data_IF_680054299517
#
_entry.id   IF_680054299517
#
_cell.length_a   1.000
_cell.length_b   1.000
_cell.length_c   1.000
_cell.angle_alpha   90.00
_cell.angle_beta   90.00
_cell.angle_gamma   90.00
#
_symmetry.space_group_name_H-M   'P 1'
#
loop_
_entity.id
_entity.type
_entity.pdbx_description
1 polymer ?
#
# COMPACT_ATOMS: atom_id res chain seq x y z
N UNK A 1 -27.82 8.47 -5.25
CA UNK A 1 -28.74 6.93 -5.39
C UNK A 1 -29.94 7.69 -4.65
N UNK A 2 -29.98 7.56 -3.64
CA UNK A 2 -30.54 8.16 -2.38
C UNK A 2 -31.64 9.57 -2.87
N UNK A 3 -30.61 10.44 -2.89
CA UNK A 3 -31.04 12.14 -3.02
C UNK A 3 -31.97 11.89 -4.68
N UNK A 4 -31.53 11.30 -5.26
CA UNK A 4 -32.21 11.27 -6.94
C UNK A 4 -33.17 10.82 -6.74
N UNK A 5 -33.25 9.31 -5.93
CA UNK A 5 -34.99 8.92 -6.02
C UNK A 5 -35.92 10.02 -4.81
N UNK A 6 -35.29 10.57 -3.83
CA UNK A 6 -36.55 11.44 -2.96
C UNK A 6 -36.49 11.97 -4.16
N UNK A 7 -35.44 13.21 -4.65
CA UNK A 7 -35.74 14.09 -5.31
C UNK A 7 -36.96 14.11 -6.08
N UNK A 8 -36.71 12.90 -7.41
CA UNK A 8 -37.94 12.73 -8.41
C UNK A 8 -38.97 12.47 -7.79
N UNK A 9 -39.11 11.45 -6.71
CA UNK A 9 -40.79 10.74 -5.76
C UNK A 9 -41.32 12.27 -5.57
N UNK A 10 -40.59 13.55 -4.88
CA UNK A 10 -40.69 14.26 -4.28
C UNK A 10 -41.69 15.56 -5.44
N UNK A 11 -40.74 15.36 -6.45
CA UNK A 11 -40.97 16.20 -8.04
C UNK A 11 -42.24 15.71 -8.39
N UNK A 12 -42.22 14.39 -9.16
CA UNK A 12 -43.47 13.63 -9.85
C UNK A 12 -44.56 13.33 -9.15
N UNK A 13 -44.22 13.27 -8.11
CA UNK A 13 -45.27 12.41 -7.35
C UNK A 13 -46.38 13.61 -6.55
N UNK A 14 -45.79 14.67 -6.58
CA UNK A 14 -46.68 16.29 -6.29
C UNK A 14 -47.54 16.49 -7.32
N UNK A 15 -47.07 16.49 -8.87
CA UNK A 15 -47.44 17.11 -10.04
C UNK A 15 -48.52 15.41 -10.32
N UNK A 16 -48.18 14.69 -10.23
CA UNK A 16 -49.46 13.56 -9.99
C UNK A 16 -50.71 13.56 -9.16
N UNK A 17 -50.69 13.70 -7.85
CA UNK A 17 -51.50 14.26 -6.82
C UNK A 17 -52.30 15.40 -7.35
N UNK A 18 -51.77 16.82 -7.72
CA UNK A 18 -52.03 17.60 -8.28
C UNK A 18 -53.10 17.14 -9.71
N UNK A 19 -52.47 16.73 -10.93
CA UNK A 19 -53.26 15.66 -11.92
C UNK A 19 -54.45 15.11 -11.55
N UNK A 20 -53.96 14.33 -10.61
CA UNK A 20 -54.93 13.13 -9.90
C UNK A 20 -56.25 13.70 -9.07
N UNK A 21 -56.33 14.95 -8.04
CA UNK A 21 -56.82 15.37 -7.60
C UNK A 21 -58.84 14.45 -7.77
N UNK A 22 -58.90 14.65 -8.63
CA UNK A 22 -60.34 14.30 -8.94
C UNK A 22 -60.93 12.85 -8.45
N UNK A 23 -59.80 12.30 -8.38
CA UNK A 23 -60.57 10.69 -8.04
C UNK A 23 -59.25 10.19 -7.01
N UNK A 24 -59.81 10.09 -5.30
CA UNK A 24 -59.20 9.89 -4.54
C UNK A 24 -58.85 8.79 -4.33
N UNK A 25 -59.13 7.56 -5.10
CA UNK A 25 -58.27 6.33 -5.55
C UNK A 25 -56.82 6.07 -5.83
N UNK A 26 -56.79 7.31 -6.99
CA UNK A 26 -55.64 7.64 -7.79
C UNK A 26 -55.08 8.00 -6.81
N UNK A 27 -55.17 8.86 -5.85
CA UNK A 27 -54.36 9.70 -5.16
C UNK A 27 -54.29 9.35 -3.73
N UNK A 28 -54.87 7.87 -3.62
CA UNK A 28 -54.04 7.03 -2.33
C UNK A 28 -53.02 6.21 -2.68
N UNK A 29 -53.50 5.75 -4.66
CA UNK A 29 -52.20 5.27 -4.80
C UNK A 29 -50.98 5.71 -5.09
N UNK A 30 -50.95 7.24 -5.31
CA UNK A 30 -49.57 7.82 -5.13
C UNK A 30 -49.44 7.94 -4.09
N UNK A 31 -49.87 8.40 -3.05
CA UNK A 31 -49.21 8.47 -1.26
C UNK A 31 -48.94 7.32 -0.73
N UNK A 32 -49.42 5.97 -1.56
CA UNK A 32 -48.70 4.91 -0.91
C UNK A 32 -47.47 4.73 -1.69
N UNK A 33 -46.97 4.89 -3.00
CA UNK A 33 -45.87 5.01 -3.71
C UNK A 33 -45.02 5.71 -2.91
N UNK A 34 -45.27 7.24 -2.33
CA UNK A 34 -44.41 8.17 -1.92
C UNK A 34 -44.03 7.31 -0.86
N UNK A 35 -44.60 6.94 0.32
CA UNK A 35 -44.39 6.82 1.57
C UNK A 35 -43.18 5.13 1.48
N UNK A 36 -44.28 4.60 0.96
CA UNK A 36 -43.00 3.51 0.30
C UNK A 36 -41.78 3.98 -0.45
N UNK A 37 -41.42 4.73 -0.94
CA UNK A 37 -40.21 5.75 -1.73
C UNK A 37 -39.24 5.91 -0.33
N UNK A 38 -39.77 6.98 0.47
CA UNK A 38 -39.42 7.49 1.71
C UNK A 38 -38.61 6.52 2.40
N UNK A 39 -39.85 5.35 2.47
CA UNK A 39 -38.94 4.44 3.49
C UNK A 39 -37.87 3.44 2.97
N UNK A 40 -37.60 3.59 1.98
CA UNK A 40 -36.80 2.66 1.14
C UNK A 40 -35.46 4.06 1.09
N UNK A 41 -35.82 5.10 1.02
CA UNK A 41 -34.83 6.21 1.35
C UNK A 41 -34.06 5.74 2.67
N UNK A 42 -35.01 6.06 3.87
CA UNK A 42 -34.78 6.17 5.09
C UNK A 42 -33.48 4.58 5.28
N UNK A 43 -33.97 3.75 4.61
CA UNK A 43 -33.46 2.05 4.64
C UNK A 43 -31.79 2.31 4.08
N UNK A 44 -31.75 3.01 3.15
CA UNK A 44 -30.83 3.27 2.27
C UNK A 44 -29.58 3.98 3.42
N UNK A 45 -30.09 4.69 3.63
CA UNK A 45 -29.31 5.86 4.27
C UNK A 45 -28.65 5.12 5.32
N UNK A 46 -29.29 4.44 6.01
CA UNK A 46 -29.00 3.47 7.76
C UNK A 46 -28.16 2.20 7.39
N UNK A 47 -27.81 2.33 5.73
CA UNK A 47 -26.57 1.41 5.01
C UNK A 47 -24.85 2.49 5.17
N UNK A 48 -25.31 3.68 5.25
CA UNK A 48 -24.02 4.66 5.06
C UNK A 48 -23.17 4.57 6.28
N UNK A 49 -23.03 3.28 6.83
CA UNK A 49 -22.30 3.43 7.75
C UNK A 49 -20.49 3.70 7.73
N UNK A 50 -20.41 3.63 6.99
CA UNK A 50 -18.95 4.16 5.92
C UNK A 50 -18.70 5.59 6.05
N UNK A 51 -19.77 6.25 6.25
CA UNK A 51 -19.49 8.27 6.11
C UNK A 51 -18.90 8.16 7.66
N UNK A 52 -18.16 8.99 7.32
CA UNK A 52 -17.20 9.68 8.30
C UNK A 52 -16.23 8.88 8.96
N UNK A 53 -15.58 7.34 8.24
CA UNK A 53 -14.36 6.75 8.33
C UNK A 53 -13.12 8.74 8.11
N UNK A 54 -12.27 8.59 9.26
CA UNK A 54 -11.33 9.53 8.90
C UNK A 54 -10.14 9.04 8.07
N UNK A 55 -10.47 7.76 7.76
CA UNK A 55 -9.05 7.09 6.90
C UNK A 55 -9.26 6.80 5.49
N UNK A 56 -8.63 8.18 4.46
CA UNK A 56 -8.96 7.54 2.96
C UNK A 56 -7.94 6.51 2.63
N UNK A 57 -8.14 5.53 2.15
CA UNK A 57 -7.38 4.41 1.50
C UNK A 57 -6.54 5.00 0.93
N UNK A 58 -6.92 5.93 0.16
CA UNK A 58 -5.84 6.66 -0.99
C UNK A 58 -4.42 7.60 -0.27
N UNK A 59 -4.84 8.17 1.03
CA UNK A 59 -3.92 8.87 1.74
C UNK A 59 -2.64 7.32 2.07
N UNK A 60 -3.56 6.81 2.57
CA UNK A 60 -2.32 5.28 3.17
C UNK A 60 -1.60 4.93 2.22
N UNK A 61 -2.16 4.65 1.06
CA UNK A 61 -1.65 3.88 0.15
C UNK A 61 -0.14 5.14 -0.57
N UNK A 62 -0.52 6.13 -0.57
CA UNK A 62 0.69 7.41 -1.01
C UNK A 62 1.59 7.11 0.15
N UNK A 63 1.30 7.27 1.42
CA UNK A 63 1.84 6.99 2.63
C UNK A 63 2.79 5.91 2.69
N UNK A 64 2.55 4.93 2.14
CA UNK A 64 3.11 3.64 2.23
C UNK A 64 4.02 3.84 1.18
N UNK A 65 3.20 4.37 -0.06
CA UNK A 65 4.43 4.14 -1.59
C UNK A 65 5.29 4.77 -1.22
N UNK A 66 5.26 6.15 -0.35
CA UNK A 66 6.17 7.01 -0.76
C UNK A 66 7.66 6.45 0.33
N UNK A 67 7.06 5.95 1.99
CA UNK A 67 8.16 5.38 2.87
C UNK A 67 8.44 3.94 1.75
N UNK A 68 8.14 3.03 0.85
CA UNK A 68 8.89 1.94 0.09
C UNK A 68 9.91 2.53 -0.72
N UNK A 69 9.62 3.86 -1.50
CA UNK A 69 10.08 4.21 -2.27
C UNK A 69 11.12 5.03 -1.63
N UNK A 70 11.53 5.27 -0.70
CA UNK A 70 12.59 5.79 -0.09
C UNK A 70 13.55 4.43 0.62
N UNK A 71 12.83 3.61 0.92
CA UNK A 71 13.54 2.40 2.00
C UNK A 71 14.29 1.67 0.34
N UNK A 72 13.72 0.87 -0.51
CA UNK A 72 14.13 0.31 -1.67
C UNK A 72 15.16 1.22 -2.09
N UNK A 73 15.12 2.57 -2.72
CA UNK A 73 16.56 3.29 -2.95
C UNK A 73 17.40 3.73 -1.82
N UNK A 74 17.26 3.87 -0.44
CA UNK A 74 18.55 4.03 0.10
C UNK A 74 19.33 2.40 0.30
N UNK A 75 18.47 1.44 -0.02
CA UNK A 75 19.09 -0.39 0.11
C UNK A 75 19.80 -0.05 -1.25
N UNK A 76 19.37 -0.02 -2.08
CA UNK A 76 20.06 0.15 -3.53
C UNK A 76 21.13 0.83 -3.65
N UNK A 77 21.31 2.13 -3.24
CA UNK A 77 22.17 2.91 -3.12
C UNK A 77 23.52 1.98 -1.93
N UNK A 78 22.95 1.80 -1.10
CA UNK A 78 24.23 1.11 -0.04
C UNK A 78 24.88 0.13 -0.99
N UNK A 79 24.14 -0.70 -1.65
CA UNK A 79 24.59 -1.93 -2.52
C UNK A 79 25.52 -1.40 -3.41
N UNK A 80 25.43 -0.39 -4.09
CA UNK A 80 25.74 0.24 -5.46
C UNK A 80 27.60 0.69 -4.60
N UNK A 81 27.40 1.49 -3.60
CA UNK A 81 28.33 1.85 -2.39
C UNK A 81 29.29 1.08 -2.36
N UNK A 82 28.75 -0.32 -1.39
CA UNK A 82 29.56 -1.52 -1.63
C UNK A 82 30.18 -2.29 -2.64
N UNK A 83 29.85 -2.35 -3.69
CA UNK A 83 30.13 -2.81 -5.13
C UNK A 83 31.59 -2.03 -5.23
N UNK A 84 31.21 -0.27 -5.62
CA UNK A 84 32.33 0.07 -5.69
C UNK A 84 33.37 0.04 -4.91
N UNK A 85 33.38 0.14 -2.99
CA UNK A 85 34.45 0.53 -2.26
C UNK A 85 35.03 -1.11 -2.48
N UNK A 86 34.28 -2.33 -3.11
CA UNK A 86 34.77 -3.35 -3.20
C UNK A 86 35.40 -3.65 -4.76
N UNK A 87 35.32 -3.42 -5.36
CA UNK A 87 35.96 -3.21 -7.02
C UNK A 87 37.16 -2.19 -6.49
N UNK A 88 37.23 -0.97 -6.19
CA UNK A 88 38.40 -0.25 -6.33
C UNK A 88 39.28 -0.61 -4.82
N UNK A 89 38.81 -1.31 -4.22
CA UNK A 89 39.57 -2.73 -3.02
C UNK A 89 40.58 -3.42 -3.82
N UNK A 90 39.90 -4.12 -4.95
CA UNK A 90 40.63 -5.14 -5.45
C UNK A 90 41.54 -4.21 -6.50
N UNK A 91 41.34 -3.27 -7.11
CA UNK A 91 42.21 -2.33 -8.14
C UNK A 91 43.34 -2.08 -7.59
N UNK A 92 43.24 -1.69 -6.06
CA UNK A 92 44.31 -1.08 -5.18
C UNK A 92 44.87 -2.33 -5.15
N UNK A 93 44.95 -3.21 -4.70
CA UNK A 93 45.12 -4.89 -4.48
C UNK A 93 45.97 -4.86 -5.82
N UNK A 94 45.44 -5.48 -6.36
CA UNK A 94 46.29 -5.39 -8.40
C UNK A 94 47.17 -4.47 -8.88
N UNK A 95 47.21 -3.58 -8.72
CA UNK A 95 47.70 -2.30 -8.55
C UNK A 95 48.72 -2.04 -7.71
N UNK A 96 49.00 -2.26 -6.63
CA UNK A 96 49.83 -2.44 -5.24
C UNK A 96 50.17 -0.89 -4.71
N UNK A 97 48.97 -0.49 -4.94
CA UNK A 97 48.89 1.22 -4.89
C UNK A 97 48.36 1.69 -3.07
N UNK A 98 49.50 1.87 -2.19
CA UNK A 98 49.18 1.73 -0.63
C UNK A 98 48.37 2.93 -0.35
N UNK A 99 47.91 4.03 -1.25
CA UNK A 99 47.62 5.19 -0.75
C UNK A 99 45.74 4.71 -1.32
N UNK A 100 45.54 4.08 -2.76
CA UNK A 100 44.05 3.68 -2.71
C UNK A 100 43.75 2.91 -1.65
N UNK A 101 44.54 1.23 -1.23
CA UNK A 101 43.95 1.11 -0.33
C UNK A 101 43.86 1.25 1.20
N UNK A 102 44.68 2.40 1.32
CA UNK A 102 44.35 3.03 2.96
C UNK A 102 42.86 3.44 2.66
N UNK A 103 42.53 4.64 1.45
CA UNK A 103 41.23 5.21 1.34
C UNK A 103 40.20 4.00 1.62
N UNK A 104 40.80 3.03 0.53
CA UNK A 104 39.54 2.30 0.69
C UNK A 104 38.93 1.21 1.66
N UNK A 105 40.07 1.43 2.33
CA UNK A 105 40.06 0.51 3.98
C UNK A 105 38.75 1.52 4.93
N UNK A 106 39.07 2.77 4.85
CA UNK A 106 38.56 3.55 5.60
C UNK A 106 37.08 3.76 4.88
N UNK A 107 36.77 3.56 3.81
CA UNK A 107 35.25 3.48 3.35
C UNK A 107 34.80 2.69 3.73
N UNK A 108 35.57 1.28 3.28
CA UNK A 108 34.97 -0.36 3.55
C UNK A 108 34.60 -0.27 5.01
N UNK A 109 35.45 0.34 6.23
CA UNK A 109 34.64 0.33 7.55
C UNK A 109 33.31 1.13 7.67
N UNK A 110 33.67 2.23 7.14
CA UNK A 110 31.88 3.00 6.87
C UNK A 110 30.76 2.36 6.25
N UNK A 111 30.98 1.93 5.00
CA UNK A 111 29.92 0.97 4.58
C UNK A 111 29.95 -0.33 5.45
N UNK A 112 30.75 -0.70 6.12
CA UNK A 112 30.54 -1.99 6.97
C UNK A 112 29.43 -1.60 8.14
N UNK A 113 29.95 -0.42 8.67
CA UNK A 113 28.93 0.45 9.79
C UNK A 113 27.33 0.20 9.41
N UNK A 114 27.37 0.93 8.09
CA UNK A 114 26.02 1.23 7.60
C UNK A 114 25.48 0.03 7.35
N UNK A 115 26.01 -0.97 6.47
CA UNK A 115 25.72 -2.65 6.25
C UNK A 115 24.72 -3.37 7.51
N UNK A 116 25.57 -3.28 8.58
CA UNK A 116 25.22 -3.87 9.78
C UNK A 116 24.24 -3.08 10.54
N UNK A 117 23.64 -1.72 10.21
CA UNK A 117 22.46 -1.24 10.63
C UNK A 117 21.42 -1.58 9.88
N UNK A 118 21.70 -1.43 8.95
CA UNK A 118 20.67 -2.34 7.58
C UNK A 118 19.86 -3.31 7.51
N UNK A 119 21.33 -4.02 7.78
CA UNK A 119 20.63 -5.61 8.44
C UNK A 119 19.79 -5.70 9.91
N UNK A 120 20.24 -4.53 10.71
CA UNK A 120 19.47 -4.78 12.27
C UNK A 120 18.30 -3.94 11.94
N UNK A 121 17.82 -2.96 10.80
CA UNK A 121 16.67 -2.09 10.38
C UNK A 121 15.75 -3.37 10.04
N UNK A 122 16.32 -4.10 9.26
CA UNK A 122 15.98 -5.20 8.59
C UNK A 122 15.20 -6.24 9.06
N UNK A 123 16.24 -6.54 10.25
CA UNK A 123 15.66 -7.97 11.17
C UNK A 123 14.24 -7.58 12.16
N UNK A 124 14.68 -6.19 12.49
CA UNK A 124 13.84 -5.94 13.09
C UNK A 124 12.26 -5.53 12.28
N UNK A 125 12.50 -5.35 11.61
CA UNK A 125 10.68 -4.95 10.36
C UNK A 125 10.67 -6.93 10.26
N UNK A 126 11.08 -7.61 10.12
CA UNK A 126 11.09 -9.06 9.03
C UNK A 126 10.25 -9.61 11.01
N UNK A 127 11.25 -8.91 12.14
CA UNK A 127 10.27 -10.07 13.29
C UNK A 127 9.05 -9.21 13.67
N UNK A 128 8.66 -7.75 13.53
CA UNK A 128 7.83 -7.29 13.66
C UNK A 128 6.40 -7.45 12.67
N UNK A 129 7.11 -8.09 11.57
CA UNK A 129 5.90 -8.48 10.21
C UNK A 129 5.78 -9.93 10.92
N UNK A 130 6.11 -10.65 11.31
CA UNK A 130 6.37 -11.80 11.31
C UNK A 130 5.64 -12.02 12.57
N UNK A 131 5.65 -11.71 13.65
CA UNK A 131 4.82 -11.04 15.16
C UNK A 131 3.36 -10.56 14.48
N UNK A 132 3.13 -9.86 13.63
CA UNK A 132 1.51 -9.43 12.58
C UNK A 132 1.30 -10.68 12.38
N UNK A 133 1.86 -11.33 11.44
CA UNK A 133 1.13 -12.18 10.86
C UNK A 133 0.82 -13.98 11.28
N UNK A 134 1.20 -13.68 12.70
CA UNK A 134 0.81 -14.90 13.50
C UNK A 134 -0.45 -14.98 14.36
N UNK A 135 -1.00 -13.80 14.18
CA UNK A 135 -2.19 -13.73 14.15
C UNK A 135 -3.23 -12.11 13.92
N UNK A 136 -3.16 -11.87 12.90
CA UNK A 136 -3.08 -10.44 11.76
C UNK A 136 -5.08 -10.07 11.75
N UNK A 137 -6.01 -10.76 12.38
CA UNK A 137 -6.90 -11.07 12.20
C UNK A 137 -7.54 -9.98 13.73
N UNK A 138 -7.07 -10.38 14.73
CA UNK A 138 -6.90 -9.94 15.83
C UNK A 138 -6.87 -8.52 16.18
N UNK A 139 -5.42 -8.37 15.75
CA UNK A 139 -4.86 -6.82 15.49
C UNK A 139 -5.79 -5.78 14.65
N UNK A 140 -6.25 -6.56 13.45
CA UNK A 140 -6.74 -5.68 12.74
C UNK A 140 -8.38 -5.55 12.98
N UNK A 141 -8.76 -6.54 13.63
CA UNK A 141 -10.44 -6.08 13.96
C UNK A 141 -10.26 -5.27 15.17
N UNK A 142 -9.24 -5.07 16.17
CA UNK A 142 -9.05 -4.44 17.34
C UNK A 142 -9.12 -2.75 17.19
N UNK A 143 -7.68 -2.70 16.03
CA UNK A 143 -6.99 -1.09 15.43
C UNK A 143 -8.83 -0.84 15.01
N UNK A 144 -9.47 -1.49 14.19
CA UNK A 144 -10.42 -0.60 12.73
C UNK A 144 -11.17 -0.72 13.62
N UNK A 145 -11.81 -1.46 15.11
CA UNK A 145 -13.15 -1.23 15.90
C UNK A 145 -12.92 -0.02 16.79
N UNK A 146 -11.12 0.74 17.03
CA UNK A 146 -11.29 2.25 17.83
C UNK A 146 -11.32 2.73 16.70
N UNK A 147 -10.52 2.85 15.69
CA UNK A 147 -10.31 4.12 14.52
C UNK A 147 -11.91 4.30 13.91
N UNK A 148 -12.60 3.20 13.49
CA UNK A 148 -13.71 3.39 13.08
C UNK A 148 -15.44 3.62 13.92
N UNK A 149 -14.99 2.67 15.35
CA UNK A 149 -16.36 3.28 16.29
C UNK A 149 -17.47 1.81 15.51
N UNK A 150 -16.77 0.72 14.51
CA UNK A 150 -17.67 -0.08 13.93
C UNK A 150 -18.03 -1.25 14.68
N UNK A 151 -19.05 -1.79 15.07
CA UNK A 151 -19.88 -2.93 15.56
C UNK A 151 -18.89 -4.06 15.58
N UNK A 152 -18.64 -5.21 16.56
CA UNK A 152 -17.37 -5.94 16.51
C UNK A 152 -18.17 -7.39 15.11
N UNK A 153 -19.57 -7.33 15.07
CA UNK A 153 -20.21 -8.37 14.61
C UNK A 153 -19.96 -7.64 12.81
N UNK A 154 -20.23 -6.33 12.78
CA UNK A 154 -19.74 -6.01 11.48
C UNK A 154 -18.71 -6.04 10.94
N UNK A 155 -17.80 -6.23 11.49
CA UNK A 155 -16.00 -6.31 11.27
C UNK A 155 -16.03 -7.79 10.76
N UNK A 156 -16.28 -8.38 11.94
CA UNK A 156 -16.46 -10.07 11.72
C UNK A 156 -16.71 -10.86 10.72
N UNK A 157 -17.98 -10.18 10.30
CA UNK A 157 -19.28 -10.47 8.71
C UNK A 157 -17.68 -10.39 7.69
N UNK A 158 -17.18 -9.03 7.50
CA UNK A 158 -16.59 -8.95 6.40
C UNK A 158 -14.75 -9.37 6.55
N UNK A 159 -14.56 -10.08 8.02
CA UNK A 159 -13.01 -10.07 8.07
C UNK A 159 -13.12 -11.70 7.83
N UNK A 160 -14.06 -12.25 8.65
CA UNK A 160 -13.73 -13.81 8.33
C UNK A 160 -14.68 -14.23 7.41
N UNK A 161 -15.56 -13.73 6.82
CA UNK A 161 -16.86 -13.90 5.89
C UNK A 161 -17.01 -15.33 5.51
N UNK A 162 -17.55 -15.93 6.81
CA UNK A 162 -18.38 -17.40 6.94
C UNK A 162 -19.20 -17.61 6.39
N UNK A 163 -20.07 -18.63 6.28
CA UNK A 163 -21.15 -19.40 6.31
C UNK A 163 -22.17 -19.19 7.12
N UNK A 164 -21.48 -19.08 8.66
CA UNK A 164 -22.16 -19.11 9.73
C UNK A 164 -22.89 -17.76 9.99
N UNK A 165 -22.32 -16.79 9.54
CA UNK A 165 -23.00 -15.36 9.75
C UNK A 165 -23.63 -14.69 8.65
N UNK A 166 -24.86 -14.37 9.00
CA UNK A 166 -25.79 -13.76 7.94
C UNK A 166 -25.73 -12.64 7.31
N UNK A 167 -25.78 -11.88 7.13
CA UNK A 167 -25.21 -10.39 6.33
C UNK A 167 -25.95 -9.54 7.51
N UNK A 168 -25.54 -8.68 8.06
CA UNK A 168 -25.60 -8.09 9.14
C UNK A 168 -27.12 -7.24 8.17
N UNK A 169 -27.09 -6.82 7.05
CA UNK A 169 -27.92 -5.38 6.24
C UNK A 169 -28.79 -6.61 5.70
N UNK A 170 -29.21 -7.91 5.73
CA UNK A 170 -30.06 -8.66 4.86
C UNK A 170 -31.20 -7.81 5.45
N UNK A 171 -31.55 -8.16 6.48
CA UNK A 171 -33.38 -7.60 6.15
C UNK A 171 -33.40 -5.89 6.34
N UNK A 172 -32.56 -5.30 5.91
CA UNK A 172 -32.90 -3.94 4.84
C UNK A 172 -33.05 -4.16 3.73
N UNK A 173 -32.00 -4.68 3.45
CA UNK A 173 -31.84 -4.96 1.60
C UNK A 173 -33.11 -5.62 1.62
N UNK A 174 -33.36 -6.59 2.16
CA UNK A 174 -34.97 -7.53 1.59
C UNK A 174 -36.31 -6.39 1.82
N UNK A 175 -36.10 -5.70 3.03
CA UNK A 175 -37.39 -4.70 2.67
C UNK A 175 -37.17 -3.68 1.72
N UNK A 176 -35.84 -3.45 1.32
CA UNK A 176 -35.86 -1.88 0.82
C UNK A 176 -36.14 -3.06 -0.94
N UNK A 177 -35.88 -4.01 -1.49
CA UNK A 177 -36.08 -4.68 -2.35
C UNK A 177 -38.02 -5.32 -2.22
N UNK A 178 -38.45 -5.32 -1.70
CA UNK A 178 -39.87 -5.81 -1.25
C UNK A 178 -40.50 -4.47 -1.58
N UNK A 179 -40.08 -3.18 -1.30
CA UNK A 179 -40.85 -1.65 -1.13
C UNK A 179 -40.56 -1.22 -2.68
N UNK A 180 -39.44 -1.41 -3.37
CA UNK A 180 -38.83 -1.30 -4.78
C UNK A 180 -40.04 -1.69 -5.56
N UNK A 181 -40.33 -3.50 -5.28
CA UNK A 181 -41.07 -3.90 -6.16
C UNK A 181 -42.49 -3.74 -6.30
N UNK A 182 -42.94 -3.38 -5.06
CA UNK A 182 -44.25 -2.84 -4.59
C UNK A 182 -44.05 -1.58 -5.73
N UNK A 183 -43.32 -0.29 -4.98
CA UNK A 183 -43.56 0.54 -6.30
C UNK A 183 -44.35 0.47 -7.38
N UNK A 184 -43.15 -0.59 -8.10
CA UNK A 184 -42.68 -0.58 -9.56
C UNK A 184 -44.24 -1.51 -9.88
N UNK A 185 -45.20 -2.41 -9.26
CA UNK A 185 -46.67 -3.06 -9.51
C UNK A 185 -47.41 -1.52 -9.47
N UNK A 186 -47.75 -0.75 -8.13
CA UNK A 186 -48.49 0.38 -8.16
C UNK A 186 -47.97 1.53 -9.22
N UNK A 187 -46.99 1.83 -9.79
CA UNK A 187 -47.05 2.79 -10.70
C UNK A 187 -47.42 1.78 -11.81
N UNK A 188 -47.21 0.83 -12.27
CA UNK A 188 -47.89 0.14 -13.43
C UNK A 188 -49.30 0.14 -13.66
N UNK A 189 -49.81 -0.18 -12.06
CA UNK A 189 -51.38 -0.11 -11.87
C UNK A 189 -52.27 1.31 -12.31
N UNK A 190 -51.17 2.38 -12.23
CA UNK A 190 -51.39 3.48 -11.91
C UNK A 190 -51.65 4.13 -13.26
N UNK A 191 -50.95 3.83 -14.02
CA UNK A 191 -51.11 4.15 -16.02
C UNK A 191 -51.60 3.23 -16.27
N UNK A 192 -52.48 2.31 -16.24
CA UNK A 192 -52.87 1.17 -16.72
C UNK A 192 -54.54 2.14 -16.83
N UNK A 193 -54.96 2.83 -15.42
CA UNK A 193 -56.26 3.32 -14.94
C UNK A 193 -55.73 4.64 -15.22
N UNK A 194 -54.93 5.31 -15.00
CA UNK A 194 -54.88 6.51 -14.93
C UNK A 194 -55.17 7.66 -16.31
N UNK A 195 -53.93 6.46 -17.60
CA UNK A 195 -53.29 7.55 -18.53
C UNK A 195 -54.42 7.56 -19.16
N UNK A 196 -55.67 6.68 -19.45
CA UNK A 196 -56.50 6.96 -20.69
C UNK A 196 -58.08 7.73 -19.72
N UNK A 197 -57.44 8.38 -18.85
CA UNK A 197 -58.34 9.19 -18.12
C UNK A 197 -57.68 10.75 -18.01
N UNK A 198 -56.62 10.33 -17.55
CA UNK A 198 -55.83 11.49 -17.60
C UNK A 198 -54.36 11.69 -18.01
N UNK A 199 -54.08 12.20 -19.75
CA UNK A 199 -52.84 11.72 -20.66
C UNK A 199 -52.01 12.60 -19.88
N UNK A 200 -52.21 13.64 -18.88
CA UNK A 200 -51.00 14.61 -18.89
C UNK A 200 -50.46 13.75 -17.53
N UNK A 201 -50.81 12.37 -17.01
CA UNK A 201 -50.09 12.05 -15.89
C UNK A 201 -48.90 11.05 -16.74
N UNK A 202 -48.88 10.52 -17.66
CA UNK A 202 -47.91 10.00 -18.60
C UNK A 202 -46.57 10.23 -18.53
N UNK A 203 -46.54 11.52 -18.52
CA UNK A 203 -45.21 12.03 -18.51
C UNK A 203 -44.29 12.14 -17.17
N UNK A 204 -45.31 12.57 -15.78
CA UNK A 204 -44.27 11.89 -14.84
C UNK A 204 -44.65 10.63 -14.39
N UNK A 205 -45.68 9.71 -15.04
CA UNK A 205 -45.09 8.05 -14.41
C UNK A 205 -44.20 7.88 -15.33
N UNK A 206 -43.88 7.87 -16.73
CA UNK A 206 -42.80 7.37 -16.86
C UNK A 206 -41.33 7.75 -16.48
N UNK A 207 -41.17 9.21 -16.15
CA UNK A 207 -39.89 9.58 -15.59
C UNK A 207 -39.95 8.76 -14.23
N UNK A 208 -40.92 8.55 -13.22
CA UNK A 208 -40.42 8.26 -12.16
C UNK A 208 -40.70 6.68 -12.62
N UNK A 209 -40.92 5.84 -13.55
CA UNK A 209 -40.79 4.70 -14.39
C UNK A 209 -38.83 4.33 -14.49
N UNK A 210 -38.44 5.09 -15.05
CA UNK A 210 -37.22 5.36 -15.42
C UNK A 210 -36.39 5.36 -14.48
N UNK A 211 -36.66 6.64 -12.90
CA UNK A 211 -35.82 6.85 -12.03
C UNK A 211 -35.99 5.53 -11.00
N UNK A 212 -37.39 5.12 -11.25
CA UNK A 212 -37.09 3.68 -10.67
C UNK A 212 -36.20 2.49 -10.98
N UNK A 213 -36.33 2.01 -12.14
CA UNK A 213 -35.01 1.35 -13.24
C UNK A 213 -33.68 1.74 -12.82
N UNK A 214 -33.18 3.19 -13.01
CA UNK A 214 -31.96 3.54 -12.30
C UNK A 214 -31.88 3.02 -10.97
N UNK A 215 -32.59 2.95 -10.29
CA UNK A 215 -32.84 3.19 -8.66
C UNK A 215 -32.35 1.25 -8.38
N UNK A 216 -33.44 0.38 -9.20
CA UNK A 216 -33.33 -0.79 -8.97
C UNK A 216 -32.21 -1.65 -9.82
N UNK A 217 -30.95 -0.22 -10.53
CA UNK A 217 -30.15 -1.09 -11.09
C UNK A 217 -28.69 -0.69 -10.03
N UNK A 218 -28.95 0.49 -9.49
CA UNK A 218 -27.98 0.64 -8.45
C UNK A 218 -28.14 -0.01 -6.79
N UNK A 219 -29.25 -0.49 -6.85
CA UNK A 219 -29.93 -1.59 -5.58
C UNK A 219 -28.73 -2.73 -5.88
N UNK A 220 -28.99 -3.55 -6.81
CA UNK A 220 -27.96 -4.70 -7.29
C UNK A 220 -26.58 -4.44 -6.81
N UNK A 221 -26.16 -3.51 -7.53
CA UNK A 221 -24.79 -2.86 -8.05
C UNK A 221 -24.66 -2.77 -6.10
N UNK A 222 -25.21 -2.22 -5.30
CA UNK A 222 -25.16 -1.83 -3.82
C UNK A 222 -25.21 -3.19 -3.06
N UNK A 223 -26.19 -4.44 -3.34
CA UNK A 223 -26.16 -5.53 -2.62
C UNK A 223 -25.07 -6.30 -2.97
N UNK A 224 -24.40 -6.31 -3.98
CA UNK A 224 -23.02 -6.83 -4.27
C UNK A 224 -21.87 -6.27 -3.71
N UNK A 225 -21.53 -5.03 -3.17
CA UNK A 225 -20.67 -4.33 -2.59
C UNK A 225 -20.90 -4.37 -1.05
N UNK A 226 -22.39 -4.85 -0.39
CA UNK A 226 -22.39 -5.13 1.15
C UNK A 226 -21.96 -6.35 1.04
N UNK A 227 -21.72 -7.64 0.10
CA UNK A 227 -20.88 -8.56 0.75
C UNK A 227 -19.59 -8.91 0.96
N UNK A 228 -19.61 -9.64 2.03
CA UNK A 228 -17.81 -9.59 2.72
C UNK A 228 -17.31 -10.25 1.42
N UNK A 229 -17.83 -11.22 0.82
CA UNK A 229 -16.61 -11.66 -0.49
C UNK A 229 -15.66 -10.60 -1.07
N UNK A 230 -16.49 -9.46 -1.30
CA UNK A 230 -15.17 -8.57 -2.06
C UNK A 230 -14.10 -7.79 -1.44
N UNK A 231 -14.96 -7.61 -0.11
CA UNK A 231 -13.53 -7.03 0.83
C UNK A 231 -13.02 -8.37 1.56
N UNK A 232 -13.05 -9.74 1.99
CA UNK A 232 -12.68 -10.49 2.23
C UNK A 232 -11.11 -11.08 1.53
N UNK A 233 -11.98 -11.24 0.05
CA UNK A 233 -10.57 -10.97 -0.73
C UNK A 233 -9.41 -10.49 -1.13
N UNK A 234 -10.26 -8.99 -0.67
CA UNK A 234 -8.90 -7.68 -0.99
C UNK A 234 -7.95 -7.92 0.42
N UNK A 235 -8.89 -8.09 1.58
CA UNK A 235 -8.22 -8.64 2.74
C UNK A 235 -7.46 -9.51 2.69
N UNK A 236 -7.32 -10.48 2.17
CA UNK A 236 -6.91 -11.94 2.30
C UNK A 236 -5.41 -12.08 1.11
N UNK A 237 -5.94 -11.10 0.12
CA UNK A 237 -4.60 -11.09 -0.96
C UNK A 237 -3.64 -9.90 0.05
N UNK A 238 -4.01 -8.86 0.44
CA UNK A 238 -3.51 -7.86 1.41
C UNK A 238 -2.49 -8.58 2.24
N UNK A 239 -2.78 -9.67 3.27
CA UNK A 239 -2.75 -10.68 4.08
C UNK A 239 -1.57 -11.21 3.46
N UNK A 240 -1.49 -12.32 1.96
CA UNK A 240 -0.57 -12.77 1.41
C UNK A 240 0.29 -12.21 0.52
N UNK A 241 0.32 -10.81 0.25
CA UNK A 241 1.16 -10.03 0.03
C UNK A 241 2.44 -9.91 1.51
N UNK A 242 1.82 -9.36 2.45
CA UNK A 242 2.41 -9.50 3.96
C UNK A 242 3.02 -10.45 4.39
N UNK A 243 2.75 -11.23 4.36
CA UNK A 243 2.72 -12.49 5.33
C UNK A 243 3.92 -13.32 4.61
N UNK A 244 3.45 -13.45 3.35
CA UNK A 244 4.13 -14.42 2.55
C UNK A 244 5.17 -14.00 1.42
N UNK A 245 4.80 -12.99 0.50
CA UNK A 245 5.91 -12.32 -0.18
C UNK A 245 6.60 -11.31 0.14
N UNK A 246 6.27 -10.52 0.88
CA UNK A 246 7.38 -9.24 2.03
C UNK A 246 7.89 -9.51 2.93
N UNK A 247 7.61 -10.92 3.74
CA UNK A 247 8.56 -11.39 4.74
C UNK A 247 9.69 -12.34 3.87
N UNK A 248 9.56 -13.27 2.98
CA UNK A 248 10.09 -13.84 1.97
C UNK A 248 11.21 -13.03 1.14
N UNK A 249 10.57 -11.69 0.84
CA UNK A 249 11.54 -10.60 0.34
C UNK A 249 12.66 -10.07 1.34
N UNK A 250 12.09 -9.36 2.80
CA UNK A 250 12.86 -9.60 3.58
C UNK A 250 13.82 -10.60 4.17
N UNK A 251 13.25 -11.88 3.72
CA UNK A 251 14.23 -12.88 4.40
C UNK A 251 15.61 -12.78 3.04
N UNK A 252 15.58 -12.80 1.72
CA UNK A 252 16.39 -12.72 0.89
C UNK A 252 17.22 -11.15 1.36
N UNK A 253 16.83 -10.30 1.57
CA UNK A 253 17.58 -8.66 1.48
C UNK A 253 18.51 -9.26 2.66
N UNK A 254 18.00 -9.91 4.30
CA UNK A 254 18.77 -9.95 5.35
C UNK A 254 19.99 -11.20 4.87
N UNK A 255 19.83 -11.88 3.85
CA UNK A 255 20.61 -12.99 3.93
C UNK A 255 22.12 -12.37 2.98
N UNK A 256 21.53 -11.86 1.79
CA UNK A 256 22.54 -10.59 1.03
C UNK A 256 23.34 -10.20 2.29
N UNK A 257 22.42 -9.46 3.18
CA UNK A 257 23.52 -8.25 3.39
C UNK A 257 24.30 -8.79 4.73
N UNK A 258 23.85 -10.00 5.07
CA UNK A 258 24.58 -10.84 6.25
C UNK A 258 25.87 -11.35 5.09
N UNK A 259 25.86 -12.20 4.02
CA UNK A 259 27.01 -12.58 2.98
C UNK A 259 27.74 -11.07 2.44
N UNK A 260 27.28 -10.08 2.02
CA UNK A 260 27.74 -8.89 1.84
C UNK A 260 28.70 -8.54 2.98
N UNK A 261 28.15 -8.23 4.07
CA UNK A 261 28.99 -7.54 5.65
C UNK A 261 30.08 -8.31 5.43
N UNK A 262 29.66 -9.81 5.66
CA UNK A 262 30.54 -11.11 6.09
C UNK A 262 32.18 -11.28 4.50
N UNK A 263 31.54 -10.91 3.67
CA UNK A 263 32.57 -10.60 2.53
C UNK A 263 33.15 -9.26 2.77
N UNK A 264 33.19 -7.94 2.80
CA UNK A 264 33.78 -6.68 3.25
C UNK A 264 34.37 -7.26 4.61
N UNK A 265 34.16 -8.21 5.91
CA UNK A 265 34.52 -7.94 7.16
C UNK A 265 35.94 -9.00 6.36
N UNK A 266 35.83 -9.97 5.36
CA UNK A 266 36.65 -10.85 5.28
C UNK A 266 38.12 -10.64 4.73
N UNK A 267 37.52 -9.35 3.52
CA UNK A 267 38.40 -8.38 2.97
C UNK A 267 39.08 -7.47 3.96
N UNK A 268 38.29 -6.98 4.69
CA UNK A 268 39.43 -5.93 5.60
C UNK A 268 40.43 -6.64 6.69
N UNK A 269 39.91 -7.84 6.85
CA UNK A 269 40.66 -9.05 7.96
C UNK A 269 41.86 -9.71 7.31
N UNK A 270 41.98 -9.67 6.19
CA UNK A 270 42.75 -10.05 4.89
C UNK A 270 43.84 -9.30 4.20
N UNK A 271 43.41 -7.67 4.51
CA UNK A 271 44.20 -6.72 3.79
C UNK A 271 45.63 -6.54 4.33
N UNK A 272 45.47 -6.73 5.66
CA UNK A 272 46.96 -6.49 6.53
C UNK A 272 47.84 -7.34 5.90
N UNK A 273 47.57 -8.77 5.80
CA UNK A 273 48.51 -10.05 4.80
C UNK A 273 48.84 -9.52 3.11
N UNK A 274 47.90 -9.26 3.03
CA UNK A 274 48.40 -8.88 1.28
C UNK A 274 49.27 -7.22 1.28
N UNK A 275 49.07 -6.49 2.43
CA UNK A 275 49.74 -5.47 2.05
C UNK A 275 51.17 -5.42 2.75
N UNK A 276 51.41 -6.66 3.43
CA UNK A 276 52.96 -6.74 3.82
C UNK A 276 53.90 -7.33 2.82
N UNK A 277 53.14 -8.12 1.80
CA UNK A 277 53.23 -8.62 0.61
C UNK A 277 54.07 -7.62 -0.88
N UNK A 278 53.23 -6.32 -0.34
CA UNK A 278 53.71 -5.31 -1.32
C UNK A 278 55.69 -4.61 -1.18
N UNK A 279 56.18 -4.29 -2.43
CA UNK A 279 57.61 -4.04 -2.25
C UNK A 279 57.37 -2.44 -1.26
N UNK A 280 58.55 -2.38 -0.69
CA UNK A 280 58.80 -1.28 0.13
C UNK A 280 58.86 -0.37 -1.24
N UNK A 281 58.19 1.30 -1.04
CA UNK A 281 57.85 2.15 -2.14
C UNK A 281 59.35 2.57 -2.49
N UNK A 282 59.60 3.08 -3.61
CA UNK A 282 60.42 3.84 -3.89
C UNK A 282 60.31 5.50 -4.06
N UNK A 283 59.58 6.05 -3.08
CA UNK A 283 59.50 7.33 -2.93
C UNK A 283 60.05 7.71 -2.06
N UNK A 284 61.02 7.18 -1.39
CA UNK A 284 62.16 7.99 -0.57
C UNK A 284 63.30 8.32 -2.42
N UNK A 285 62.76 9.02 -2.53
CA UNK A 285 63.85 10.06 -3.98
C UNK A 285 64.96 10.17 -3.00
N UNK A 286 66.00 8.96 -3.24
CA UNK A 286 67.48 9.52 -2.33
C UNK A 286 67.42 10.70 -2.61
N UNK A 287 67.43 11.69 -2.35
CA UNK A 287 68.17 12.75 -1.71
C UNK A 287 69.18 12.78 -1.31
N UNK A 288 69.85 11.11 -1.50
CA UNK A 288 71.17 11.03 -0.91
C UNK A 288 72.25 11.19 -2.35
N UNK A 289 71.65 11.21 -3.23
CA UNK A 289 73.01 11.12 -4.53
C UNK A 289 73.03 13.22 -4.94
N UNK A 290 73.21 13.85 -4.21
CA UNK A 290 73.54 15.17 -3.90
C UNK A 290 74.41 16.04 -2.63
N UNK A 291 74.39 14.37 -1.41
CA UNK A 291 75.13 15.01 -0.36
C UNK A 291 76.95 14.34 -0.69
N UNK A 292 77.58 15.56 -0.81
CA UNK A 292 79.05 15.25 -0.87
C UNK A 292 79.97 14.26 -0.09
N UNK A 293 79.44 13.92 1.33
CA UNK A 293 79.54 13.07 2.46
C UNK A 293 79.28 11.51 1.96
N UNK A 294 78.60 11.32 1.34
CA UNK A 294 77.94 9.81 0.71
C UNK A 294 79.61 9.00 0.75
N UNK A 295 79.47 7.85 1.56
CA UNK A 295 80.49 6.86 1.58
C UNK A 295 80.53 6.21 0.31
N UNK A 296 80.39 5.78 -0.46
CA UNK A 296 79.92 5.28 -2.26
C UNK A 296 80.57 6.02 -2.53
N UNK A 297 80.79 7.66 -3.07
CA UNK A 297 82.04 8.70 -3.72
C UNK A 297 83.23 8.30 -3.31
N UNK A 298 83.51 8.34 -1.69
CA UNK A 298 84.87 8.76 -1.28
C UNK A 298 85.60 6.79 -1.63
N UNK A 299 84.93 5.99 -1.85
CA UNK A 299 85.54 4.57 -2.30
C UNK A 299 86.11 4.58 -3.95
N UNK A 300 85.22 5.40 -4.61
CA UNK A 300 86.08 5.82 -6.11
C UNK A 300 86.99 6.48 -6.22
N UNK A 301 87.01 8.02 -5.10
CA UNK A 301 87.56 8.72 -5.19
C UNK A 301 88.95 7.94 -4.71
N UNK A 302 89.05 7.78 -3.99
CA UNK A 302 90.33 6.50 -3.70
C UNK A 302 90.58 5.55 -4.53
N UNK A 303 90.39 5.07 -4.97
CA UNK A 303 90.59 4.26 -6.48
C UNK A 303 90.90 4.61 -7.29
N UNK A 304 90.84 6.03 -7.93
CA UNK A 304 91.04 6.72 -8.67
C UNK A 304 92.60 7.19 -8.63
N UNK A 305 93.21 8.00 -7.19
CA UNK A 305 94.15 7.93 -6.60
C UNK A 305 94.96 7.03 -6.90
N UNK A 306 95.10 5.68 -6.82
CA UNK A 306 95.57 4.57 -7.03
C UNK A 306 95.85 4.19 -8.48
N UNK A 307 95.73 4.97 -9.50
CA UNK A 307 95.82 4.26 -10.84
C UNK A 307 96.40 5.71 -11.51
N UNK A 308 97.21 6.54 -10.58
CA UNK A 308 98.21 7.63 -11.17
C UNK A 308 99.72 7.91 -10.59
#
# INVERSE_FOLDING_TARGET
MVERLEEAVRTELTTLEEVLAQRTELVAATRGARRQAEAVAQQLQGLAFWQGVPLSPLQVAEDVSFVEEYRWLAYVLLLLLELLVCLFTLLGLAKQSKWLVIVMTVMSLVVLVLSWGSLGLEAATAVGLSDFCSSPDTYILNLTQEETGLGSDILNYYFLCNQAVSNPFQQRLTLSQRALANIHSQLQGLEREAVPQFPSAQKPLLSLEETLNVTEGNFHQLVALLHCRGLHKDYGAALRGLCEDALEGLLFLLLFSLLSAGALATTLCSLPRAWALFPPSDDYDDTDDDDPFNPQESKRFVQWQSSI
#
